data_IF_745941335949
#
_entry.id   IF_745941335949
#
_cell.length_a   1.000
_cell.length_b   1.000
_cell.length_c   1.000
_cell.angle_alpha   90.00
_cell.angle_beta   90.00
_cell.angle_gamma   90.00
#
_symmetry.space_group_name_H-M   'P 1'
#
loop_
_entity.id
_entity.type
_entity.pdbx_description
1 polymer ?
#
# COMPACT_ATOMS: atom_id res chain seq x y z
N UNK A 1 -5.71 14.72 -7.90
CA UNK A 1 -5.04 13.34 -7.75
C UNK A 1 -5.80 12.74 -6.96
N UNK A 2 -5.97 12.93 -5.39
CA UNK A 2 -6.51 12.31 -4.93
C UNK A 2 -8.32 12.06 -4.90
N UNK A 3 -8.55 12.97 -5.88
CA UNK A 3 -9.82 12.42 -6.31
C UNK A 3 -10.16 11.61 -7.26
N UNK A 4 -9.00 11.79 -7.73
CA UNK A 4 -9.25 10.35 -9.37
C UNK A 4 -9.03 9.57 -8.24
N UNK A 5 -7.92 9.01 -7.10
CA UNK A 5 -7.76 7.74 -6.78
C UNK A 5 -9.04 7.38 -5.24
N UNK A 6 -9.45 8.06 -5.18
CA UNK A 6 -10.74 7.64 -4.44
C UNK A 6 -11.81 7.83 -5.06
N UNK A 7 -12.01 7.94 -6.81
CA UNK A 7 -13.18 7.49 -7.52
C UNK A 7 -12.83 6.35 -8.07
N UNK A 8 -11.65 5.78 -8.29
CA UNK A 8 -11.24 4.45 -9.13
C UNK A 8 -11.41 3.59 -7.73
N UNK A 9 -11.01 3.42 -6.35
CA UNK A 9 -11.04 2.74 -5.33
C UNK A 9 -13.06 2.21 -5.04
N UNK A 10 -14.10 3.78 -5.53
CA UNK A 10 -15.37 4.02 -5.46
C UNK A 10 -15.58 2.71 -7.00
N UNK A 11 -14.88 2.47 -7.93
CA UNK A 11 -15.68 1.61 -8.38
C UNK A 11 -14.97 0.55 -8.64
N UNK A 12 -13.48 0.43 -8.10
CA UNK A 12 -13.52 -0.96 -7.50
C UNK A 12 -14.52 -1.83 -6.91
N UNK A 13 -14.84 -1.06 -5.81
CA UNK A 13 -15.87 -1.45 -4.98
C UNK A 13 -16.74 -1.78 -5.30
N UNK A 14 -17.62 -1.30 -6.81
CA UNK A 14 -19.21 -1.63 -6.64
C UNK A 14 -18.93 -2.95 -7.97
N UNK A 15 -17.58 -3.32 -8.47
CA UNK A 15 -17.04 -4.77 -9.18
C UNK A 15 -17.43 -5.85 -8.66
N UNK A 16 -18.24 -6.65 -8.78
CA UNK A 16 -18.60 -7.77 -7.93
C UNK A 16 -17.64 -8.80 -9.13
N UNK A 17 -17.00 -9.79 -7.86
CA UNK A 17 -16.11 -10.85 -8.57
C UNK A 17 -17.26 -11.85 -8.42
N UNK A 18 -16.84 -13.48 -9.12
CA UNK A 18 -17.76 -14.32 -9.47
C UNK A 18 -18.08 -15.09 -8.13
N UNK A 19 -17.06 -14.81 -6.58
CA UNK A 19 -17.22 -15.48 -5.59
C UNK A 19 -17.81 -14.36 -4.82
N UNK A 20 -18.52 -13.39 -5.31
CA UNK A 20 -19.28 -12.21 -4.28
C UNK A 20 -18.33 -11.57 -3.79
N UNK A 21 -17.26 -11.87 -3.47
CA UNK A 21 -16.10 -10.51 -3.25
C UNK A 21 -16.15 -9.07 -4.31
N UNK A 22 -15.82 -7.91 -3.77
CA UNK A 22 -15.15 -6.75 -4.62
C UNK A 22 -13.88 -6.77 -5.26
N UNK A 23 -13.81 -6.21 -6.48
CA UNK A 23 -12.68 -6.17 -7.06
C UNK A 23 -11.38 -5.69 -6.03
N UNK A 24 -12.29 -4.75 -4.94
CA UNK A 24 -11.14 -4.04 -4.26
C UNK A 24 -10.84 -4.58 -2.88
N UNK A 25 -11.58 -5.93 -2.51
CA UNK A 25 -11.20 -6.78 -1.91
C UNK A 25 -10.28 -7.70 -2.26
N UNK A 26 -9.38 -8.05 -2.89
CA UNK A 26 -8.55 -8.49 -4.00
C UNK A 26 -7.65 -7.67 -4.43
N UNK A 27 -7.41 -6.47 -4.27
CA UNK A 27 -6.81 -6.05 -4.62
C UNK A 27 -5.86 -5.11 -3.82
N UNK A 28 -4.51 -4.21 -4.43
CA UNK A 28 -3.78 -3.29 -3.33
C UNK A 28 -3.93 -2.24 -4.18
N UNK A 29 -4.05 -1.48 -3.96
CA UNK A 29 -4.04 0.21 -4.56
C UNK A 29 -2.96 1.29 -3.96
N UNK A 30 -1.54 1.09 -4.10
CA UNK A 30 -0.78 2.41 -3.15
C UNK A 30 -1.11 3.89 -4.08
N UNK A 31 -1.11 5.05 -2.65
CA UNK A 31 -1.08 6.71 -3.31
C UNK A 31 -0.32 7.04 -2.85
N UNK A 32 1.15 7.72 -3.16
CA UNK A 32 2.12 8.17 -2.63
C UNK A 32 2.90 8.58 -3.49
N UNK A 33 3.69 9.75 -2.73
CA UNK A 33 4.63 11.01 -3.17
C UNK A 33 5.47 10.75 -3.08
N UNK A 34 6.59 10.77 -4.14
CA UNK A 34 8.11 10.80 -4.02
C UNK A 34 8.64 11.82 -3.38
N UNK A 35 8.36 12.89 -2.87
CA UNK A 35 8.92 14.00 -2.02
C UNK A 35 7.87 14.25 -0.93
N UNK A 36 8.37 14.06 0.64
CA UNK A 36 7.58 14.36 1.91
C UNK A 36 7.26 16.15 1.62
N UNK A 37 7.68 16.82 1.07
CA UNK A 37 7.47 18.46 1.04
C UNK A 37 7.95 18.95 -0.14
N UNK A 38 6.79 18.99 -1.09
CA UNK A 38 7.26 19.39 -2.60
C UNK A 38 8.28 20.58 -2.81
N UNK A 39 7.89 21.71 -1.87
CA UNK A 39 8.45 22.88 -1.49
C UNK A 39 9.84 22.92 -1.33
N UNK A 40 10.36 22.00 -0.56
CA UNK A 40 11.74 21.71 0.08
C UNK A 40 12.41 20.73 -0.50
N UNK A 41 11.56 19.40 -1.28
CA UNK A 41 11.87 18.46 -2.06
C UNK A 41 12.72 17.28 -0.65
N UNK A 42 11.89 17.38 0.22
CA UNK A 42 12.55 16.30 0.71
C UNK A 42 12.08 15.09 0.59
N UNK A 43 13.14 14.21 1.03
CA UNK A 43 12.83 12.78 0.58
C UNK A 43 12.25 12.03 1.19
N UNK A 44 12.13 12.32 2.51
CA UNK A 44 11.76 11.42 4.05
C UNK A 44 10.19 11.62 4.31
N UNK A 45 9.75 11.04 5.16
CA UNK A 45 8.21 11.37 6.24
C UNK A 45 7.58 11.11 4.57
N UNK A 46 7.74 10.55 3.73
CA UNK A 46 6.87 10.08 2.54
C UNK A 46 5.33 9.69 3.08
N UNK A 47 4.31 10.23 2.92
CA UNK A 47 2.77 9.95 3.17
C UNK A 47 2.58 8.70 1.90
N UNK A 48 1.97 7.27 2.17
CA UNK A 48 1.49 6.76 1.54
C UNK A 48 0.13 6.29 1.81
N UNK A 49 -0.78 5.63 1.02
CA UNK A 49 -2.37 5.69 1.48
C UNK A 49 -2.45 4.03 0.45
N UNK A 50 -2.75 3.04 1.45
CA UNK A 50 -3.11 1.91 0.68
C UNK A 50 -4.35 1.44 0.86
N UNK A 51 -5.08 1.18 0.17
CA UNK A 51 -6.54 0.90 -0.07
C UNK A 51 -6.38 -0.60 -1.07
N UNK A 52 -7.60 -1.49 -0.54
CA UNK A 52 -7.81 -2.70 -1.08
C UNK A 52 -7.26 -3.86 0.18
N UNK A 53 -8.26 -5.11 -0.42
CA UNK A 53 -8.21 -6.17 0.81
C UNK A 53 -6.95 -7.38 0.67
N UNK A 54 -6.12 -7.20 -0.67
CA UNK A 54 -5.42 -8.04 -0.73
C UNK A 54 -5.87 -9.66 -0.25
N UNK A 55 -7.12 -9.75 -0.53
CA UNK A 55 -7.92 -11.05 -0.48
C UNK A 55 -7.53 -11.49 1.61
N UNK A 56 -7.80 -9.83 1.87
CA UNK A 56 -7.71 -10.19 3.61
C UNK A 56 -6.29 -10.34 4.54
N UNK A 57 -5.12 -10.17 3.58
CA UNK A 57 -3.94 -9.91 3.83
C UNK A 57 -3.54 -8.99 4.35
N UNK A 58 -4.12 -7.70 4.44
CA UNK A 58 -4.08 -6.46 4.62
C UNK A 58 -4.98 -5.94 5.85
N UNK A 59 -4.59 -5.63 7.19
CA UNK A 59 -5.66 -4.90 8.53
C UNK A 59 -6.05 -3.88 7.99
N UNK A 60 -7.03 -3.25 7.04
CA UNK A 60 -7.37 -1.67 7.14
C UNK A 60 -7.74 -1.07 7.70
N UNK A 61 -8.32 0.21 7.53
CA UNK A 61 -9.04 1.15 8.19
C UNK A 61 -7.81 1.76 9.79
N UNK A 62 -6.51 2.36 9.23
CA UNK A 62 -5.89 2.31 10.13
C UNK A 62 -4.61 3.57 9.81
N UNK A 63 -4.19 4.06 10.91
CA UNK A 63 -3.07 4.93 10.51
C UNK A 63 -1.93 4.61 10.91
N UNK A 64 -1.08 4.33 10.41
CA UNK A 64 0.37 3.54 11.17
C UNK A 64 1.49 4.66 10.80
N UNK A 65 2.04 5.36 11.73
CA UNK A 65 3.31 5.75 11.60
C UNK A 65 4.43 5.08 12.15
N UNK A 66 5.12 4.92 10.89
CA UNK A 66 6.33 4.01 10.70
C UNK A 66 7.88 4.61 11.98
N UNK A 67 8.26 3.67 11.85
CA UNK A 67 9.67 4.14 12.85
C UNK A 67 10.46 4.92 11.99
N UNK A 68 11.13 6.00 12.29
CA UNK A 68 11.92 6.85 11.73
C UNK A 68 13.47 6.24 10.77
N UNK A 69 13.37 5.90 9.91
CA UNK A 69 14.65 5.72 9.30
C UNK A 69 13.98 4.20 8.21
N UNK A 70 12.28 4.06 8.65
CA UNK A 70 12.22 2.89 8.16
C UNK A 70 12.03 3.09 6.31
N UNK A 71 12.71 2.26 5.52
CA UNK A 71 12.62 2.42 3.83
C UNK A 71 11.38 2.02 3.17
N UNK A 72 11.32 3.05 2.23
CA UNK A 72 10.13 2.79 1.33
C UNK A 72 10.00 1.49 0.54
N UNK A 73 11.46 0.99 0.55
CA UNK A 73 11.07 -0.44 -0.47
C UNK A 73 10.83 -1.73 0.60
N UNK A 74 10.94 -1.62 2.10
CA UNK A 74 10.55 -2.37 2.82
C UNK A 74 8.73 -2.47 2.90
N UNK A 75 8.33 -1.36 1.90
CA UNK A 75 6.95 -1.53 1.97
C UNK A 75 6.49 -2.09 0.58
N UNK A 76 7.54 -1.52 -0.75
CA UNK A 76 7.36 -2.42 -1.36
C UNK A 76 8.09 -3.87 -1.57
N UNK A 77 8.50 -4.38 -0.92
CA UNK A 77 8.55 -5.81 -0.55
C UNK A 77 7.72 -6.24 0.19
N UNK A 78 7.13 -5.66 1.31
CA UNK A 78 6.03 -6.50 1.54
C UNK A 78 4.55 -6.40 0.82
N UNK A 79 4.52 -5.64 0.15
CA UNK A 79 2.92 -5.21 -0.82
C UNK A 79 3.80 -6.57 -2.15
N UNK A 80 5.29 -6.84 -2.04
CA UNK A 80 5.34 -8.07 -3.58
C UNK A 80 5.03 -9.49 -2.66
N UNK A 81 5.44 -9.65 -1.49
CA UNK A 81 4.98 -10.56 -1.01
C UNK A 81 3.70 -11.13 -0.95
N UNK A 82 2.89 -9.99 -0.29
CA UNK A 82 1.81 -10.14 -0.22
C UNK A 82 0.70 -10.49 -1.58
N UNK A 83 0.79 -10.57 -2.91
CA UNK A 83 0.46 -10.24 -4.19
C UNK A 83 1.26 -11.52 -4.97
N UNK A 84 1.98 -12.13 -3.87
CA UNK A 84 2.36 -13.70 -4.34
C UNK A 84 3.81 -13.62 -5.03
N UNK A 85 4.36 -12.61 -4.86
CA UNK A 85 6.01 -12.47 -5.62
C UNK A 85 7.26 -12.99 -4.46
N UNK A 86 7.46 -14.23 -3.95
CA UNK A 86 8.34 -14.42 -3.02
C UNK A 86 9.54 -13.71 -3.40
N UNK A 87 9.83 -12.64 -1.70
CA UNK A 87 11.14 -12.11 -2.66
C UNK A 87 11.27 -11.81 -1.03
N UNK A 88 12.57 -12.25 -0.94
CA UNK A 88 13.69 -12.20 0.52
C UNK A 88 14.23 -10.52 0.16
N UNK A 89 14.44 -10.01 -0.47
CA UNK A 89 15.12 -8.58 -0.43
C UNK A 89 14.54 -7.51 -1.99
N UNK A 90 14.31 -5.88 -1.60
CA UNK A 90 13.85 -5.61 -2.67
C UNK A 90 15.24 -4.30 -2.73
N UNK A 91 15.73 -4.13 -3.67
CA UNK A 91 16.66 -2.53 -3.60
C UNK A 91 17.33 -2.23 -2.24
N UNK A 92 17.65 -1.61 -1.77
CA UNK A 92 17.85 -1.81 -0.26
C UNK A 92 17.05 -1.75 1.43
N UNK A 93 16.07 -2.50 0.34
CA UNK A 93 15.11 -2.68 1.42
C UNK A 93 15.89 -4.23 2.65
N UNK A 94 15.17 -4.06 4.12
CA UNK A 94 16.03 -4.38 5.52
C UNK A 94 14.95 -5.57 5.64
N UNK A 95 13.61 -5.51 5.15
CA UNK A 95 12.64 -6.83 5.64
C UNK A 95 11.42 -6.10 5.45
N UNK A 96 10.09 -7.06 5.91
CA UNK A 96 8.68 -6.86 5.13
C UNK A 96 8.30 -5.91 6.69
N UNK A 97 6.35 -5.33 6.35
CA UNK A 97 6.30 -4.27 7.24
C UNK A 97 4.82 -5.26 7.45
N UNK A 98 5.57 -5.87 8.77
CA UNK A 98 4.43 -7.28 9.52
C UNK A 98 3.41 -6.25 10.19
N UNK A 99 3.34 -5.13 10.43
CA UNK A 99 2.24 -4.63 10.56
C UNK A 99 0.86 -3.86 10.19
N UNK A 100 1.10 -4.38 8.73
CA UNK A 100 0.41 -4.53 7.69
C UNK A 100 -0.38 -5.57 7.51
N UNK A 101 0.21 -6.66 8.18
CA UNK A 101 -0.91 -8.05 8.33
C UNK A 101 -1.78 -8.01 9.12
N UNK A 102 -2.89 -8.69 8.52
CA UNK A 102 -4.15 -8.98 8.93
C UNK A 102 -3.75 -9.74 10.60
#
# INVERSE_FOLDING_TARGET
>A
HIQQYAYMIQRMKEIKESDGSTMLDNSLIAYGAALGDGATHQFYDLPMILAGGAQGQIKQGRFIKMKSGTLNSNLWLTLANLMGVEMESYADSQGVISDLWA
#
